data_IF_538414945746
#
_entry.id   IF_538414945746
#
_cell.length_a   1.000
_cell.length_b   1.000
_cell.length_c   1.000
_cell.angle_alpha   90.00
_cell.angle_beta   90.00
_cell.angle_gamma   90.00
#
_symmetry.space_group_name_H-M   'P 1'
#
loop_
_entity.id
_entity.type
_entity.pdbx_description
1 polymer ?
#
# COMPACT_ATOMS: atom_id res chain seq x y z
N UNK A 1 2.55 -12.67 6.45
CA UNK A 1 3.18 -11.17 6.54
C UNK A 1 1.89 -10.05 7.21
N UNK A 2 1.86 -9.60 8.49
CA UNK A 2 1.14 -8.93 8.40
C UNK A 2 0.83 -7.38 7.63
N UNK A 3 -0.26 -6.71 7.77
CA UNK A 3 -0.71 -5.61 7.43
C UNK A 3 -1.56 -4.91 8.39
N UNK A 4 -1.24 -3.50 8.39
CA UNK A 4 -2.18 -2.35 9.18
C UNK A 4 -2.60 -1.03 8.78
N UNK A 5 -3.05 -0.65 8.43
CA UNK A 5 -3.63 0.56 8.57
C UNK A 5 -4.00 1.76 9.10
N UNK A 6 -3.71 2.88 8.70
CA UNK A 6 -3.79 3.71 9.94
C UNK A 6 -5.11 4.68 9.53
N UNK A 7 -6.00 5.05 9.95
CA UNK A 7 -7.23 6.01 9.63
C UNK A 7 -7.06 7.02 8.83
N UNK A 8 -6.15 7.65 8.46
CA UNK A 8 -5.93 7.95 7.26
C UNK A 8 -5.77 7.10 6.09
N UNK A 9 -5.23 6.04 5.90
CA UNK A 9 -4.87 5.42 4.95
C UNK A 9 -6.62 5.04 4.21
N UNK A 10 -7.48 4.07 5.39
CA UNK A 10 -8.54 4.33 5.43
C UNK A 10 -9.24 5.25 4.95
N UNK A 11 -9.36 6.26 5.26
CA UNK A 11 -9.97 7.65 5.03
C UNK A 11 -9.91 7.85 3.26
N UNK A 12 -8.38 7.97 2.75
CA UNK A 12 -7.98 8.33 1.77
C UNK A 12 -8.27 6.98 0.82
N UNK A 13 -8.54 5.85 0.89
CA UNK A 13 -8.42 4.58 0.03
C UNK A 13 -10.13 4.67 -0.12
N UNK A 14 -11.12 5.11 0.93
CA UNK A 14 -12.80 5.27 0.95
C UNK A 14 -12.68 6.19 -0.13
N UNK A 15 -11.95 7.93 -0.34
CA UNK A 15 -12.19 8.98 -1.02
C UNK A 15 -12.52 7.92 -2.36
N UNK A 16 -10.77 7.28 -2.48
CA UNK A 16 -10.74 6.52 -4.09
C UNK A 16 -11.56 5.73 -4.41
N UNK A 17 -12.34 4.57 -3.89
CA UNK A 17 -13.16 3.72 -3.99
C UNK A 17 -14.82 4.57 -4.00
N UNK A 18 -15.06 5.84 -3.33
CA UNK A 18 -16.42 6.20 -3.78
C UNK A 18 -16.32 7.13 -5.03
N UNK A 19 -14.86 7.34 -5.46
CA UNK A 19 -14.99 8.00 -7.11
C UNK A 19 -14.76 6.35 -8.01
N UNK A 20 -14.23 5.60 -7.97
CA UNK A 20 -14.35 4.34 -8.43
C UNK A 20 -14.54 3.06 -7.78
N UNK A 21 -15.55 2.41 -7.84
CA UNK A 21 -16.18 1.51 -6.82
C UNK A 21 -15.16 -0.23 -7.35
N UNK A 22 -14.66 0.12 -8.62
CA UNK A 22 -14.14 -0.87 -8.88
C UNK A 22 -12.65 -1.51 -8.26
N UNK A 23 -12.27 -0.15 -7.65
CA UNK A 23 -11.36 -0.02 -6.70
C UNK A 23 -10.96 -0.91 -5.52
N UNK A 24 -12.21 -1.01 -4.81
CA UNK A 24 -12.81 -1.95 -3.86
C UNK A 24 -11.72 -4.04 -3.91
N UNK A 25 -12.51 -3.94 -5.03
CA UNK A 25 -11.26 -5.37 -5.66
C UNK A 25 -10.23 -5.31 -5.57
N UNK A 26 -9.93 -4.15 -6.08
CA UNK A 26 -8.02 -4.07 -6.60
C UNK A 26 -7.50 -3.65 -5.15
N UNK A 27 -7.82 -2.89 -4.02
CA UNK A 27 -7.09 -3.23 -3.05
C UNK A 27 -6.96 -4.07 -1.96
N UNK A 28 -8.28 -5.16 -1.65
CA UNK A 28 -8.97 -6.50 -1.19
C UNK A 28 -7.84 -7.72 -1.87
N UNK A 29 -7.34 -7.64 -3.10
CA UNK A 29 -6.79 -8.78 -4.01
C UNK A 29 -5.63 -8.17 -3.46
N UNK A 30 -4.90 -6.71 -3.87
CA UNK A 30 -3.45 -6.44 -3.79
C UNK A 30 -2.81 -6.59 -1.96
N UNK A 31 -3.76 -6.33 -1.27
CA UNK A 31 -3.45 -6.71 0.31
C UNK A 31 -3.69 -8.60 0.69
N UNK A 32 -4.72 -9.53 0.21
CA UNK A 32 -4.66 -10.38 0.49
C UNK A 32 -3.28 -11.27 0.04
N UNK A 33 -2.42 -10.29 -1.40
CA UNK A 33 -1.63 -11.46 -1.94
C UNK A 33 -0.70 -10.49 -1.35
N UNK A 34 -0.26 -9.46 -0.58
CA UNK A 34 0.44 -9.06 0.04
C UNK A 34 0.81 -9.95 1.50
N UNK A 35 -0.23 -10.34 1.67
CA UNK A 35 -0.27 -11.02 3.14
C UNK A 35 0.77 -12.24 3.22
N UNK A 36 0.07 -12.73 1.90
CA UNK A 36 0.61 -14.48 1.38
C UNK A 36 2.11 -14.24 0.83
N UNK A 37 2.93 -13.01 -0.05
CA UNK A 37 3.82 -13.13 -0.76
C UNK A 37 3.81 -11.66 -0.75
N UNK A 38 4.60 -10.93 -0.23
CA UNK A 38 5.09 -9.69 -0.35
C UNK A 38 5.61 -9.30 -0.86
N UNK A 39 7.01 -10.25 -1.78
CA UNK A 39 7.43 -9.71 -2.82
C UNK A 39 6.95 -10.43 -4.44
N UNK A 40 5.81 -10.56 -4.04
CA UNK A 40 4.86 -10.97 -5.30
C UNK A 40 5.76 -9.92 -6.84
N UNK A 41 5.52 -10.41 -7.65
CA UNK A 41 5.65 -9.35 -9.10
C UNK A 41 4.68 -8.67 -8.79
N UNK A 42 3.28 -8.93 -9.20
CA UNK A 42 1.92 -8.05 -9.08
C UNK A 42 2.27 -7.09 -8.22
N UNK A 43 2.29 -6.81 -6.80
CA UNK A 43 2.72 -6.00 -6.34
C UNK A 43 3.81 -5.02 -6.39
N UNK A 44 4.82 -5.10 -7.03
CA UNK A 44 5.86 -4.35 -7.76
C UNK A 44 6.13 -3.72 -6.28
N UNK A 45 6.42 -4.26 -5.27
CA UNK A 45 6.91 -3.72 -4.06
C UNK A 45 8.22 -3.43 -3.82
N UNK A 46 8.67 -1.95 -3.70
CA UNK A 46 10.29 -1.16 -3.73
C UNK A 46 9.99 -0.36 -2.96
N UNK A 47 11.32 -0.03 -2.36
CA UNK A 47 11.72 1.43 -1.23
C UNK A 47 11.54 2.43 -2.46
N UNK A 48 10.99 3.21 -1.60
CA UNK A 48 11.30 4.85 -1.93
C UNK A 48 12.39 5.22 -2.04
N UNK A 49 13.11 6.26 -2.57
CA UNK A 49 14.57 6.90 -2.95
C UNK A 49 14.33 8.11 -1.80
N UNK A 50 15.35 9.07 -1.72
CA UNK A 50 15.71 9.87 -0.88
C UNK A 50 15.20 10.00 0.75
N UNK A 51 14.93 10.64 0.98
CA UNK A 51 14.34 11.22 2.24
C UNK A 51 13.32 10.37 2.66
N UNK A 52 12.73 9.52 1.55
CA UNK A 52 11.98 8.78 2.59
C UNK A 52 12.19 6.96 2.40
N UNK A 53 13.45 7.04 2.47
CA UNK A 53 14.12 5.76 2.07
C UNK A 53 13.87 4.48 3.10
N UNK A 54 12.93 4.77 4.12
CA UNK A 54 12.85 3.69 5.11
C UNK A 54 10.83 3.45 4.40
N UNK A 55 10.07 4.45 3.42
CA UNK A 55 9.15 3.37 2.95
C UNK A 55 8.82 2.90 1.84
N UNK A 56 8.00 2.08 1.93
CA UNK A 56 7.80 1.23 0.67
C UNK A 56 6.80 1.76 0.08
N UNK A 57 6.60 1.11 -1.04
CA UNK A 57 5.31 1.64 -2.16
C UNK A 57 4.84 -0.26 -2.71
N UNK A 58 3.50 0.07 -2.59
CA UNK A 58 2.96 -1.58 -3.71
C UNK A 58 2.12 -0.72 -4.79
N UNK A 59 1.86 -1.48 -6.03
CA UNK A 59 0.97 -0.88 -6.66
C UNK A 59 -0.45 -1.63 -6.58
N UNK A 60 -1.78 -0.90 -6.97
CA UNK A 60 -2.33 -1.24 -6.40
C UNK A 60 -3.57 -1.13 -8.21
N UNK A 61 -3.64 -0.40 -8.72
CA UNK A 61 -4.25 -0.45 -9.85
C UNK A 61 -4.32 1.19 -10.70
N UNK A 62 -3.33 0.54 -11.99
CA UNK A 62 -2.85 2.04 -12.69
C UNK A 62 -1.68 2.77 -12.30
N UNK A 63 -1.92 4.63 -11.65
CA UNK A 63 -1.38 5.34 -11.33
C UNK A 63 -1.67 4.99 -9.59
N UNK A 64 -1.75 4.65 -9.21
CA UNK A 64 -2.02 4.28 -7.33
C UNK A 64 -1.61 3.27 -6.75
N UNK A 65 -0.33 3.84 -5.97
CA UNK A 65 0.31 3.41 -5.09
C UNK A 65 -0.35 3.21 -3.35
N UNK A 66 -0.23 2.28 -2.49
CA UNK A 66 -0.53 2.54 -0.95
C UNK A 66 1.06 2.26 -0.15
N UNK A 67 1.38 2.97 0.00
CA UNK A 67 2.77 3.45 0.87
C UNK A 67 2.30 2.54 2.28
N UNK A 68 3.77 2.41 2.81
CA UNK A 68 3.88 1.62 4.11
C UNK A 68 5.35 2.26 4.25
N UNK A 69 5.38 1.53 5.50
CA UNK A 69 6.90 1.85 6.62
C UNK A 69 6.83 -0.12 7.15
N UNK A 70 7.83 -0.63 7.23
CA UNK A 70 8.12 -1.54 7.85
C UNK A 70 8.24 -1.74 9.37
N UNK A 71 7.43 -2.13 10.38
CA UNK A 71 7.56 -1.80 12.14
C UNK A 71 8.64 -2.10 12.47
N UNK A 72 9.38 -1.38 13.45
CA UNK A 72 10.56 -1.85 14.29
C UNK A 72 10.44 -2.59 15.06
N UNK A 73 8.91 -2.53 15.46
CA UNK A 73 8.31 -3.28 17.27
C UNK A 73 7.45 -4.71 16.82
N UNK A 74 7.08 -4.76 15.52
CA UNK A 74 6.70 -5.92 15.24
C UNK A 74 7.27 -6.41 14.29
N UNK A 75 7.18 -7.91 14.45
CA UNK A 75 7.83 -8.76 13.47
C UNK A 75 7.00 -9.09 12.39
N UNK A 76 7.49 -8.91 10.73
CA UNK A 76 7.05 -9.23 9.40
C UNK A 76 5.42 -8.04 9.85
N UNK A 77 5.11 -7.11 9.78
CA UNK A 77 4.29 -5.91 9.99
C UNK A 77 4.86 -5.05 9.12
N UNK A 78 3.99 -4.43 8.18
CA UNK A 78 3.75 -3.24 6.72
C UNK A 78 2.36 -2.53 7.75
N UNK A 79 2.98 -1.24 7.89
CA UNK A 79 2.21 -0.57 8.34
C UNK A 79 1.47 0.16 7.13
N UNK A 80 0.55 0.35 6.43
CA UNK A 80 0.34 1.23 5.27
C UNK A 80 -0.50 2.72 5.76
N UNK A 81 0.09 3.49 5.41
CA UNK A 81 -0.33 4.76 5.97
C UNK A 81 -0.92 5.88 5.45
N UNK A 82 -0.62 5.67 3.57
CA UNK A 82 -1.07 6.46 2.37
C UNK A 82 -1.39 5.86 1.13
N UNK A 83 -2.06 6.33 0.56
CA UNK A 83 -2.31 6.05 -0.46
C UNK A 83 -2.20 7.51 -1.90
N UNK A 84 -1.22 6.95 -2.95
CA UNK A 84 -0.64 8.17 -3.90
C UNK A 84 -1.11 7.87 -5.33
N UNK A 85 -0.83 9.14 -6.38
CA UNK A 85 -0.93 8.57 -7.74
C UNK A 85 0.76 8.50 -7.64
N UNK A 86 0.81 7.86 -9.38
CA UNK A 86 2.61 7.61 -9.49
C UNK A 86 3.21 8.88 -9.69
N UNK A 87 2.98 10.14 -9.72
CA UNK A 87 3.22 11.62 -10.18
C UNK A 87 3.72 12.21 -7.87
N UNK A 88 2.87 11.30 -6.89
CA UNK A 88 3.10 11.94 -5.89
C UNK A 88 4.26 11.07 -5.13
N UNK A 89 5.17 10.18 -5.51
CA UNK A 89 5.67 9.06 -5.06
C UNK A 89 7.09 9.19 -5.13
#
# INVERSE_FOLDING_TARGET
>A
MNVEFTDEFKKKTQHFIRKNAQLKSSFKKQFTLFKINPFHPSLRLHKLKGRRSEQYAIWIKGDLRALSIKSKTRTETYVFFDVVTHDEY
#
